data_IF_192894351287
#
_entry.id   IF_192894351287
#
_cell.length_a   1.000
_cell.length_b   1.000
_cell.length_c   1.000
_cell.angle_alpha   90.00
_cell.angle_beta   90.00
_cell.angle_gamma   90.00
#
_symmetry.space_group_name_H-M   'P 1'
#
loop_
_entity.id
_entity.type
_entity.pdbx_description
1 polymer ?
#
# COMPACT_ATOMS: atom_id res chain seq x y z
N UNK A 1 1.75 16.80 25.40
CA UNK A 1 2.43 15.88 25.90
C UNK A 1 2.27 15.32 24.06
N UNK A 2 3.21 15.09 23.84
CA UNK A 2 3.36 13.85 22.21
C UNK A 2 2.69 12.37 22.72
N UNK A 3 1.80 11.93 21.86
CA UNK A 3 1.28 11.16 22.05
C UNK A 3 2.19 9.57 21.59
N UNK A 4 2.41 9.08 22.40
CA UNK A 4 3.07 7.68 21.58
C UNK A 4 2.27 7.05 20.70
N UNK A 5 3.25 7.02 19.75
CA UNK A 5 2.53 6.04 18.62
C UNK A 5 3.77 5.34 18.14
N UNK A 6 3.33 3.75 18.76
CA UNK A 6 4.54 3.10 18.59
C UNK A 6 4.91 2.18 17.29
N UNK A 7 3.31 2.80 16.38
CA UNK A 7 3.71 1.82 15.03
C UNK A 7 3.92 3.19 14.04
N UNK A 8 4.53 3.53 14.45
CA UNK A 8 5.28 4.91 13.56
C UNK A 8 6.61 3.80 12.69
N UNK A 9 6.88 4.50 12.00
CA UNK A 9 7.95 3.61 11.16
C UNK A 9 7.69 1.98 10.65
N UNK A 10 6.70 1.26 11.42
CA UNK A 10 6.15 0.04 10.83
C UNK A 10 5.57 0.06 9.38
N UNK A 11 6.70 -1.50 8.85
CA UNK A 11 5.98 -1.50 7.46
C UNK A 11 5.29 -2.51 7.84
N UNK A 12 3.84 -2.20 7.35
CA UNK A 12 2.61 -3.20 7.97
C UNK A 12 2.24 -3.38 6.90
N UNK A 13 2.44 -3.61 5.30
CA UNK A 13 1.44 -3.95 4.50
C UNK A 13 2.23 -3.95 3.15
N UNK A 14 2.30 -4.68 2.57
CA UNK A 14 2.37 -5.15 0.78
C UNK A 14 1.78 -5.22 -0.21
N UNK A 15 1.95 -4.30 -1.29
CA UNK A 15 0.84 -4.03 -2.24
C UNK A 15 1.29 -3.72 -3.76
N UNK A 16 0.65 -4.37 -4.34
CA UNK A 16 0.77 -4.20 -5.74
C UNK A 16 -0.24 -3.65 -6.86
N UNK A 17 -0.21 -2.97 -7.12
CA UNK A 17 -1.45 -2.61 -7.90
C UNK A 17 -0.66 -2.75 -9.55
N UNK A 18 -1.84 -3.33 -10.62
CA UNK A 18 -1.77 -3.78 -11.55
C UNK A 18 -3.00 -3.52 -12.76
N UNK A 19 -2.91 -3.06 -13.19
CA UNK A 19 -3.90 -3.28 -14.86
C UNK A 19 -4.44 -4.74 -15.21
N UNK A 20 -4.08 -5.42 -15.02
CA UNK A 20 -4.82 -6.92 -15.06
C UNK A 20 -4.50 -7.89 -13.64
N UNK A 21 -5.27 -7.67 -12.83
CA UNK A 21 -4.45 -8.15 -11.92
C UNK A 21 -4.78 -9.66 -11.28
N UNK A 22 -6.45 -9.72 -12.05
CA UNK A 22 -6.62 -11.34 -12.22
C UNK A 22 -5.60 -12.10 -12.96
N UNK A 23 -4.96 -11.89 -13.76
CA UNK A 23 -3.86 -12.88 -14.40
C UNK A 23 -3.09 -12.70 -13.83
N UNK A 24 -2.66 -11.99 -13.19
CA UNK A 24 -1.15 -11.62 -12.33
C UNK A 24 -1.27 -12.30 -11.32
N UNK A 25 -2.67 -12.65 -10.43
CA UNK A 25 -2.70 -13.04 -9.07
C UNK A 25 -2.47 -14.85 -9.96
N UNK A 26 -2.51 -15.63 -11.04
CA UNK A 26 -2.58 -16.79 -11.46
C UNK A 26 -0.89 -17.23 -11.12
N UNK A 27 -0.27 -16.17 -11.87
CA UNK A 27 1.18 -16.16 -12.05
C UNK A 27 1.63 -16.28 -10.36
N UNK A 28 1.28 -15.34 -9.68
CA UNK A 28 2.11 -15.24 -8.35
C UNK A 28 1.82 -16.49 -7.46
N UNK A 29 0.55 -17.03 -7.73
CA UNK A 29 -0.24 -18.26 -7.50
C UNK A 29 0.91 -19.77 -7.48
N UNK A 30 1.66 -19.43 -8.73
CA UNK A 30 2.17 -20.80 -9.13
C UNK A 30 3.72 -20.91 -8.93
N UNK A 31 4.01 -19.09 -9.37
CA UNK A 31 5.34 -19.43 -8.98
C UNK A 31 6.01 -19.03 -7.73
N UNK A 32 5.16 -18.46 -6.76
CA UNK A 32 5.36 -18.87 -5.35
C UNK A 32 4.63 -19.54 -4.17
N UNK A 33 3.58 -19.96 -4.87
CA UNK A 33 2.73 -21.00 -3.62
C UNK A 33 1.82 -20.09 -2.92
N UNK A 34 1.28 -18.84 -3.06
CA UNK A 34 0.39 -18.01 -2.33
C UNK A 34 -1.22 -18.59 -2.73
N UNK A 35 -2.26 -18.85 -1.77
CA UNK A 35 -2.77 -19.47 -1.85
C UNK A 35 -4.13 -17.81 -1.60
N UNK A 36 -4.64 -17.63 -2.90
CA UNK A 36 -5.43 -16.04 -3.58
C UNK A 36 -6.63 -16.51 -2.65
N UNK A 37 -6.81 -15.42 -2.08
CA UNK A 37 -8.34 -15.07 -1.70
C UNK A 37 -8.90 -14.26 -2.39
N UNK A 38 -10.11 -13.58 -2.75
CA UNK A 38 -10.62 -12.47 -3.54
C UNK A 38 -11.55 -11.51 -2.58
N UNK A 39 -10.99 -10.31 -2.99
CA UNK A 39 -12.22 -9.27 -1.83
C UNK A 39 -12.38 -7.97 -3.14
N UNK A 40 -13.63 -8.09 -2.70
CA UNK A 40 -14.50 -7.46 -3.33
C UNK A 40 -14.25 -6.03 -2.57
N UNK A 41 -13.93 -4.91 -3.18
CA UNK A 41 -13.96 -3.34 -2.83
C UNK A 41 -14.55 -3.09 -4.29
N UNK A 42 -15.83 -2.59 -3.94
CA UNK A 42 -16.79 -2.10 -4.57
C UNK A 42 -16.86 -2.70 -5.85
N UNK A 43 -16.86 -1.81 -7.27
CA UNK A 43 -16.84 -2.82 -8.69
C UNK A 43 -15.94 -3.29 -8.79
N UNK A 44 -14.58 -3.89 -8.03
CA UNK A 44 -13.48 -3.81 -8.63
C UNK A 44 -13.11 -5.34 -7.88
N UNK A 45 -12.37 -6.84 -7.99
CA UNK A 45 -12.15 -7.62 -7.16
C UNK A 45 -10.67 -7.23 -6.34
N UNK A 46 -10.27 -7.36 -5.51
CA UNK A 46 -8.70 -7.03 -5.28
C UNK A 46 -8.63 -8.77 -4.71
N UNK A 47 -7.24 -9.12 -4.56
CA UNK A 47 -6.63 -10.20 -4.24
C UNK A 47 -5.95 -9.90 -2.71
N UNK A 48 -5.81 -11.13 -2.42
CA UNK A 48 -5.02 -10.89 -1.26
C UNK A 48 -4.32 -12.22 -1.07
N UNK A 49 -2.98 -12.29 -0.88
CA UNK A 49 -1.86 -13.12 -1.11
C UNK A 49 -1.75 -13.71 0.43
N UNK A 50 -1.91 -15.16 0.64
CA UNK A 50 -2.16 -16.13 1.88
C UNK A 50 -1.16 -17.00 1.68
N UNK A 51 -0.68 -17.22 3.10
CA UNK A 51 0.38 -18.56 3.14
C UNK A 51 -0.61 -19.74 3.12
N UNK A 52 -0.23 -20.69 2.64
CA UNK A 52 -1.02 -21.99 2.30
C UNK A 52 -1.69 -23.03 3.60
N UNK A 53 -0.10 -22.71 4.65
CA UNK A 53 -0.51 -23.63 5.46
C UNK A 53 -1.25 -22.70 6.63
N UNK A 54 -1.28 -21.74 7.01
CA UNK A 54 -2.47 -21.58 8.16
C UNK A 54 -3.17 -19.71 7.56
N UNK A 55 -3.03 -19.91 6.38
CA UNK A 55 -3.89 -18.77 5.70
C UNK A 55 -3.98 -17.21 5.90
N UNK A 56 -2.61 -17.14 6.48
CA UNK A 56 -2.37 -15.80 6.81
C UNK A 56 -2.19 -14.62 5.60
N UNK A 57 -3.11 -13.96 5.72
CA UNK A 57 -2.96 -12.81 4.44
C UNK A 57 -1.02 -11.99 4.64
N UNK A 58 -0.44 -11.70 4.04
CA UNK A 58 0.72 -11.73 3.54
C UNK A 58 0.81 -10.13 3.08
N UNK A 59 0.04 -10.03 1.89
CA UNK A 59 0.06 -9.05 1.02
C UNK A 59 -1.15 -9.42 0.23
N UNK A 60 -1.16 -7.89 -0.77
CA UNK A 60 -1.96 -7.87 -1.96
C UNK A 60 -2.25 -7.64 -3.31
N UNK A 61 -2.97 -8.34 -3.98
CA UNK A 61 -2.87 -7.41 -5.28
C UNK A 61 -4.40 -6.68 -5.45
N UNK A 62 -3.75 -5.64 -6.43
CA UNK A 62 -5.18 -4.62 -6.43
C UNK A 62 -5.11 -4.72 -8.02
N UNK A 63 -6.53 -3.87 -8.14
CA UNK A 63 -6.53 -3.34 -9.69
C UNK A 63 -6.27 -2.14 -9.43
N UNK A 64 -5.73 -1.59 -11.11
CA UNK A 64 -4.81 -0.73 -10.93
C UNK A 64 -5.77 0.52 -11.43
N UNK A 65 -7.28 0.78 -11.29
CA UNK A 65 -8.10 1.30 -11.90
C UNK A 65 -9.22 2.10 -10.52
N UNK A 66 -9.73 2.86 -11.19
CA UNK A 66 -10.50 4.27 -9.99
C UNK A 66 -9.50 4.87 -9.17
N UNK A 67 -9.56 5.06 -7.91
CA UNK A 67 -8.41 5.92 -7.22
C UNK A 67 -7.18 5.28 -7.01
N UNK A 68 -6.98 4.09 -7.65
CA UNK A 68 -5.44 3.56 -7.97
C UNK A 68 -5.32 3.26 -9.50
N UNK A 69 -5.17 4.50 -9.88
CA UNK A 69 -5.31 4.42 -11.11
C UNK A 69 -3.73 4.99 -11.56
N UNK A 70 -3.24 5.90 -10.56
CA UNK A 70 -2.19 6.33 -10.44
C UNK A 70 -0.87 5.98 -10.05
N UNK A 71 -1.00 4.33 -9.43
CA UNK A 71 -0.27 3.56 -8.50
C UNK A 71 0.92 3.05 -9.37
N UNK A 72 2.42 3.27 -9.43
CA UNK A 72 3.03 2.38 -10.26
C UNK A 72 3.10 1.02 -10.27
N UNK A 73 3.45 0.01 -11.21
CA UNK A 73 3.25 -1.56 -10.47
C UNK A 73 4.03 -2.01 -10.10
N UNK A 74 4.37 -1.38 -9.35
CA UNK A 74 5.80 -1.65 -8.16
C UNK A 74 4.84 -2.34 -7.08
N UNK A 75 5.99 -3.54 -6.29
CA UNK A 75 5.45 -3.77 -5.37
C UNK A 75 5.71 -2.83 -3.46
N UNK A 76 4.60 -2.00 -3.41
CA UNK A 76 4.71 -0.68 -2.82
C UNK A 76 4.73 -1.06 -1.35
N UNK A 77 5.61 -1.01 -0.38
CA UNK A 77 5.73 -0.75 0.99
C UNK A 77 4.99 -0.06 1.77
N UNK A 78 4.28 -0.46 2.75
CA UNK A 78 3.77 0.54 3.24
C UNK A 78 3.90 0.83 4.90
N UNK A 79 4.40 2.52 5.32
CA UNK A 79 5.17 2.85 5.96
C UNK A 79 4.46 3.75 6.82
N UNK A 80 3.79 3.68 8.23
CA UNK A 80 2.94 4.02 8.96
C UNK A 80 3.71 5.32 9.69
N UNK A 81 3.21 6.38 9.48
CA UNK A 81 3.85 7.97 9.52
C UNK A 81 2.77 8.21 10.36
N UNK A 82 3.00 9.32 11.10
CA UNK A 82 2.30 10.29 12.31
C UNK A 82 1.33 11.04 11.62
N UNK A 83 1.75 11.81 10.79
CA UNK A 83 0.98 12.71 9.84
C UNK A 83 1.56 12.52 8.53
N UNK A 84 0.09 12.07 7.53
CA UNK A 84 1.08 12.33 6.03
C UNK A 84 1.23 13.58 5.71
N UNK A 85 -0.29 14.52 5.92
CA UNK A 85 -0.04 15.60 5.24
C UNK A 85 1.91 16.61 6.00
N UNK A 86 2.02 16.75 6.81
CA UNK A 86 3.33 16.92 7.14
C UNK A 86 4.80 15.96 6.55
N UNK A 87 4.30 15.00 6.24
CA UNK A 87 5.56 13.69 5.37
C UNK A 87 5.01 14.28 3.99
N UNK A 88 4.59 14.55 3.57
CA UNK A 88 4.41 14.66 2.30
C UNK A 88 5.09 16.41 1.90
N UNK A 89 4.88 17.06 2.95
CA UNK A 89 5.44 18.51 3.07
C UNK A 89 7.33 18.87 2.98
N UNK A 90 8.03 17.49 3.60
CA UNK A 90 8.77 17.04 3.84
C UNK A 90 9.66 16.04 2.16
N UNK A 91 8.40 15.53 2.25
CA UNK A 91 8.95 15.22 0.94
C UNK A 91 9.52 16.00 -0.41
N UNK A 92 8.66 16.93 -0.47
CA UNK A 92 8.71 18.09 -1.43
C UNK A 92 10.08 18.95 -1.00
N UNK A 93 10.15 19.20 0.12
CA UNK A 93 11.70 19.65 0.90
C UNK A 93 12.79 18.85 0.55
N UNK A 94 12.43 18.16 0.52
CA UNK A 94 13.90 17.09 0.47
C UNK A 94 14.23 16.42 -0.68
N UNK A 95 13.60 16.51 -1.72
CA UNK A 95 13.69 16.46 -3.21
C UNK A 95 12.81 15.43 -4.14
N UNK A 96 11.81 14.73 -2.90
CA UNK A 96 11.24 13.83 -3.67
C UNK A 96 10.46 14.03 -4.12
N UNK A 97 9.24 13.23 -4.49
CA UNK A 97 7.80 13.81 -5.30
C UNK A 97 6.75 12.55 -4.85
N UNK A 98 5.72 13.76 -5.14
CA UNK A 98 3.89 13.02 -4.56
C UNK A 98 3.47 12.35 -5.85
N UNK A 99 3.62 11.08 -5.80
CA UNK A 99 2.99 10.18 -7.11
C UNK A 99 1.54 10.47 -7.04
N UNK A 100 0.65 9.79 -6.06
CA UNK A 100 -0.34 9.59 -5.50
C UNK A 100 -0.72 10.07 -4.16
N UNK A 101 -1.91 11.24 -4.10
CA UNK A 101 -2.24 11.31 -2.82
C UNK A 101 -1.79 12.28 -2.45
N UNK A 102 -2.12 13.61 -0.95
CA UNK A 102 -2.65 12.73 -0.40
C UNK A 102 -4.33 12.53 -0.64
N UNK A 103 -4.97 10.70 -0.02
CA UNK A 103 -6.34 10.94 0.09
C UNK A 103 -6.45 9.34 0.84
N UNK A 104 -7.74 9.38 0.98
CA UNK A 104 -8.05 8.30 1.90
C UNK A 104 -7.94 6.60 1.30
N UNK A 105 -7.74 6.27 2.38
CA UNK A 105 -7.57 5.00 2.09
C UNK A 105 -8.10 4.33 2.85
N UNK A 106 -9.22 4.07 2.70
CA UNK A 106 -10.44 3.32 4.31
C UNK A 106 -10.45 4.65 4.70
N UNK A 107 -10.52 4.28 6.38
CA UNK A 107 -9.99 5.96 6.84
C UNK A 107 -8.73 6.38 7.32
N UNK A 108 -8.16 5.70 6.92
CA UNK A 108 -6.69 6.44 7.13
C UNK A 108 -6.06 7.54 5.84
N UNK A 109 -5.46 8.12 6.09
CA UNK A 109 -4.60 8.76 5.18
C UNK A 109 -3.42 8.54 4.35
N UNK A 110 -3.01 8.17 3.28
CA UNK A 110 -2.20 7.80 2.14
C UNK A 110 -1.65 8.39 1.05
N UNK A 111 -0.44 8.27 0.88
CA UNK A 111 0.05 8.83 -0.35
C UNK A 111 0.97 8.17 -0.42
N UNK A 112 1.06 7.93 -1.96
CA UNK A 112 2.39 7.26 -2.75
C UNK A 112 3.62 8.42 -3.16
N UNK A 113 4.75 7.98 -2.60
CA UNK A 113 5.94 8.88 -3.41
C UNK A 113 6.78 8.34 -3.72
N UNK A 114 7.97 8.96 -3.96
CA UNK A 114 9.08 8.69 -4.82
C UNK A 114 10.44 9.55 -3.87
N UNK A 115 11.29 8.73 -3.44
CA UNK A 115 12.32 9.02 -2.94
C UNK A 115 13.41 9.88 -4.02
N UNK A 116 14.41 10.86 -3.33
CA UNK A 116 15.54 11.37 -4.11
C UNK A 116 16.47 10.37 -5.07
N UNK A 117 16.12 9.13 -5.25
CA UNK A 117 17.01 8.49 -5.37
C UNK A 117 16.01 7.50 -6.56
N UNK A 118 14.27 7.63 -6.67
CA UNK A 118 13.57 7.63 -7.47
C UNK A 118 13.14 5.67 -7.39
N UNK A 119 12.70 5.68 -5.81
CA UNK A 119 11.88 4.67 -5.57
C UNK A 119 10.59 4.80 -5.08
N UNK A 120 9.76 3.82 -4.58
CA UNK A 120 8.84 4.18 -4.57
C UNK A 120 8.65 3.54 -3.20
N UNK A 121 7.51 4.58 -2.43
CA UNK A 121 7.17 3.81 -0.83
C UNK A 121 5.89 4.47 -1.03
N UNK A 122 4.99 3.53 0.00
CA UNK A 122 3.42 4.46 0.09
C UNK A 122 3.64 4.74 1.79
N UNK A 123 2.62 6.04 2.23
CA UNK A 123 3.02 6.52 3.28
C UNK A 123 1.36 6.05 3.72
N UNK A 124 1.32 6.09 5.02
CA UNK A 124 -0.02 5.28 5.51
C UNK A 124 -0.22 5.93 7.02
N UNK A 125 -0.71 7.10 7.49
CA UNK A 125 -0.95 7.26 8.78
C UNK A 125 -1.58 6.41 9.76
N UNK A 126 -0.95 6.35 10.80
CA UNK A 126 -0.69 5.20 11.72
C UNK A 126 -2.04 5.33 12.93
N UNK A 127 -2.45 4.10 13.07
CA UNK A 127 -3.82 3.46 13.24
C UNK A 127 -3.43 4.54 15.03
N UNK A 128 -4.34 5.53 15.63
CA UNK A 128 -4.09 5.85 16.92
C UNK A 128 -5.23 4.48 17.96
N UNK A 129 -4.19 3.95 18.56
CA UNK A 129 -4.98 3.26 19.43
C UNK A 129 -5.82 4.28 20.54
N UNK A 130 -6.77 4.20 20.51
CA UNK A 130 -7.97 5.10 21.12
C UNK A 130 -7.63 4.75 22.71
#
# INVERSE_FOLDING_TARGET
MTKNQPNIGRIGWIDLSVRDAPRLVEFYEKVVGWKISTLRSGEVDDFCLNIPSDGTTVAGICQALGDNAKLPPYWLVYVNVANVQESVERVKTLGGKVIDGPRKLGERDFCCIQDPAGAYLALIEADVEG
#
